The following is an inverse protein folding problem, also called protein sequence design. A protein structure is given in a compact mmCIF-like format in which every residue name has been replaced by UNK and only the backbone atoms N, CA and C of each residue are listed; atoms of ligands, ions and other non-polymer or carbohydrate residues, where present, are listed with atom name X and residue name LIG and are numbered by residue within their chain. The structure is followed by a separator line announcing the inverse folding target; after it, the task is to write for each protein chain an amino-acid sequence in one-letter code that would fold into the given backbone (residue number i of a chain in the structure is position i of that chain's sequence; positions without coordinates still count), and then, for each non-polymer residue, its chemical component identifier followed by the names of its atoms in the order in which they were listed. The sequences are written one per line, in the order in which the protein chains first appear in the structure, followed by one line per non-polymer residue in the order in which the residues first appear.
data_IF_715821068452
#
_entry.id   IF_715821068452
#
_cell.length_a   1.000
_cell.length_b   1.000
_cell.length_c   1.000
_cell.angle_alpha   90.00
_cell.angle_beta   90.00
_cell.angle_gamma   90.00
#
_symmetry.space_group_name_H-M   'P 1'
#
loop_
_entity.id
_entity.type
_entity.pdbx_description
1 polymer ?
#
# COMPACT_ATOMS: atom_id res chain seq x y z
N UNK A 1 4.97 -23.66 -24.40
CA UNK A 1 5.72 -22.93 -23.72
C UNK A 1 4.93 -22.86 -21.95
N UNK A 2 4.46 -23.60 -21.78
CA UNK A 2 3.58 -23.89 -20.02
C UNK A 2 4.82 -24.06 -19.23
N UNK A 3 5.95 -25.01 -19.50
CA UNK A 3 7.11 -24.92 -18.32
C UNK A 3 8.33 -24.36 -17.81
N UNK A 4 8.46 -22.99 -18.76
CA UNK A 4 8.80 -22.07 -18.44
C UNK A 4 8.18 -21.39 -17.52
N UNK A 5 7.06 -20.92 -17.00
CA UNK A 5 5.65 -20.28 -16.34
C UNK A 5 6.21 -21.47 -14.76
N UNK A 6 5.95 -22.81 -14.85
CA UNK A 6 6.07 -23.29 -13.75
C UNK A 6 7.42 -23.23 -13.22
N UNK A 7 8.40 -23.27 -13.88
CA UNK A 7 9.64 -23.57 -13.42
C UNK A 7 10.05 -21.93 -12.34
N UNK A 8 9.96 -21.24 -13.10
CA UNK A 8 10.05 -19.40 -12.90
C UNK A 8 9.44 -19.58 -11.51
N UNK A 9 8.15 -20.10 -11.37
CA UNK A 9 7.21 -19.85 -10.11
C UNK A 9 7.98 -21.16 -8.68
N UNK A 10 8.57 -22.02 -9.50
CA UNK A 10 8.86 -23.29 -8.43
C UNK A 10 10.03 -22.87 -8.04
N UNK A 11 10.98 -22.00 -8.63
CA UNK A 11 12.35 -21.52 -8.44
C UNK A 11 12.08 -20.00 -7.42
N UNK A 12 11.29 -19.06 -7.56
CA UNK A 12 10.72 -18.45 -6.46
C UNK A 12 10.23 -19.01 -5.41
N UNK A 13 9.24 -19.66 -5.22
CA UNK A 13 9.02 -20.27 -4.23
C UNK A 13 10.19 -20.94 -3.51
N UNK A 14 11.04 -21.80 -4.03
CA UNK A 14 12.36 -22.57 -3.56
C UNK A 14 13.29 -21.11 -2.52
N UNK A 15 13.36 -20.00 -3.50
CA UNK A 15 13.91 -18.77 -2.66
C UNK A 15 13.56 -18.23 -1.57
N UNK A 16 12.32 -18.10 -1.64
CA UNK A 16 11.72 -17.76 -0.32
C UNK A 16 11.00 -18.61 0.50
N UNK A 17 11.10 -19.75 0.07
CA UNK A 17 11.43 -20.83 1.65
C UNK A 17 12.63 -20.92 1.99
N UNK A 18 14.15 -20.52 1.34
CA UNK A 18 15.23 -20.98 1.60
C UNK A 18 15.49 -19.28 2.49
N UNK A 19 14.72 -18.54 2.52
CA UNK A 19 14.94 -17.54 3.54
C UNK A 19 13.58 -17.49 4.75
N UNK A 20 12.76 -18.01 4.39
CA UNK A 20 11.49 -18.34 5.52
C UNK A 20 11.47 -19.60 6.72
N UNK A 21 12.52 -20.19 6.40
CA UNK A 21 13.05 -21.36 6.93
C UNK A 21 13.97 -20.73 8.55
N UNK A 22 13.62 -19.57 8.62
CA UNK A 22 14.67 -18.97 9.54
C UNK A 22 13.65 -18.36 10.78
N UNK A 23 12.31 -18.48 10.29
CA UNK A 23 11.40 -17.52 11.13
C UNK A 23 10.39 -18.65 11.97
N UNK A 24 10.32 -18.45 13.75
CA UNK A 24 9.88 -19.04 14.19
C UNK A 24 8.01 -19.55 14.35
N UNK A 25 7.87 -20.62 14.21
CA UNK A 25 6.43 -21.07 13.64
C UNK A 25 5.74 -20.92 15.11
N UNK A 26 5.78 -20.24 15.79
CA UNK A 26 5.25 -19.93 16.96
C UNK A 26 3.54 -19.31 16.89
N UNK A 27 2.59 -19.44 16.75
CA UNK A 27 1.64 -18.40 16.71
C UNK A 27 0.64 -18.36 15.45
N UNK A 28 1.07 -19.40 14.61
CA UNK A 28 -0.04 -19.76 13.17
C UNK A 28 -1.07 -19.82 13.56
N UNK A 29 -2.74 -19.48 13.48
CA UNK A 29 -3.66 -20.11 13.37
C UNK A 29 -3.73 -21.20 12.73
N UNK A 30 -4.70 -22.44 12.59
CA UNK A 30 -5.03 -23.28 11.45
C UNK A 30 -5.74 -22.74 10.34
N UNK A 31 -5.49 -23.52 9.05
CA UNK A 31 -6.22 -23.05 7.65
C UNK A 31 -7.67 -22.87 7.91
N UNK A 32 -8.12 -24.10 8.28
CA UNK A 32 -9.54 -24.65 8.76
C UNK A 32 -10.16 -23.01 8.93
N UNK A 33 -10.05 -22.57 10.38
CA UNK A 33 -10.95 -21.61 10.96
C UNK A 33 -10.89 -20.30 10.04
N UNK A 34 -10.16 -20.14 8.91
CA UNK A 34 -10.15 -18.71 8.09
C UNK A 34 -11.42 -18.93 7.24
N UNK A 35 -11.47 -19.86 6.67
CA UNK A 35 -12.46 -20.46 5.51
C UNK A 35 -14.12 -20.05 5.86
N UNK A 36 -14.19 -20.33 7.44
CA UNK A 36 -15.39 -19.66 8.06
C UNK A 36 -15.60 -18.52 8.36
N UNK A 37 -14.74 -17.63 8.71
CA UNK A 37 -14.56 -15.84 8.94
C UNK A 37 -14.60 -15.27 8.04
N UNK A 38 -14.29 -15.91 6.44
CA UNK A 38 -14.11 -15.10 5.24
C UNK A 38 -15.93 -15.28 4.24
N UNK A 39 -16.60 -15.82 4.72
CA UNK A 39 -17.73 -15.60 4.13
C UNK A 39 -18.76 -14.40 5.03
N UNK A 40 -18.53 -14.42 6.22
CA UNK A 40 -19.26 -13.43 6.98
C UNK A 40 -18.73 -11.63 6.84
N UNK A 41 -17.45 -11.67 5.98
CA UNK A 41 -16.96 -10.56 5.68
C UNK A 41 -17.37 -9.60 4.39
N UNK A 42 -18.51 -10.62 3.71
CA UNK A 42 -18.95 -10.45 2.28
C UNK A 42 -19.78 -8.79 2.58
N UNK A 43 -20.01 -7.56 1.86
CA UNK A 43 -20.61 -6.84 2.19
C UNK A 43 -20.57 -5.85 3.10
N UNK A 44 -19.46 -5.88 4.03
CA UNK A 44 -18.93 -4.92 5.16
C UNK A 44 -18.28 -3.82 4.33
N UNK A 45 -18.40 -2.83 4.49
CA UNK A 45 -17.91 -1.69 4.04
C UNK A 45 -16.02 -1.26 3.80
N UNK A 46 -16.17 -1.81 2.92
CA UNK A 46 -14.08 -1.43 3.52
C UNK A 46 -13.73 -0.33 3.56
N UNK A 47 -12.20 0.19 4.07
CA UNK A 47 -12.14 0.83 4.58
C UNK A 47 -10.28 1.10 3.55
N UNK A 48 -10.25 2.60 3.40
CA UNK A 48 -9.05 3.58 2.80
C UNK A 48 -8.72 3.52 3.95
N UNK A 49 -7.05 3.68 3.85
CA UNK A 49 -6.17 3.95 4.53
C UNK A 49 -4.98 5.06 3.35
N UNK A 50 -5.13 6.34 3.59
CA UNK A 50 -3.91 7.50 2.94
C UNK A 50 -2.70 7.28 3.88
N UNK A 51 -1.70 6.98 3.44
CA UNK A 51 -0.08 7.15 3.82
C UNK A 51 0.36 8.42 3.22
N UNK A 52 0.78 9.47 4.33
CA UNK A 52 1.22 10.59 4.40
C UNK A 52 2.85 11.17 4.65
N UNK A 53 3.13 11.66 3.94
CA UNK A 53 5.04 12.19 4.84
C UNK A 53 4.90 13.82 4.48
N UNK A 54 4.27 14.95 5.05
CA UNK A 54 4.49 16.04 4.54
C UNK A 54 5.53 16.68 4.09
N UNK A 55 6.45 16.36 5.77
CA UNK A 55 8.09 16.79 5.30
C UNK A 55 8.50 16.02 5.58
N UNK A 56 9.21 15.56 4.52
CA UNK A 56 9.84 14.54 4.15
C UNK A 56 11.89 14.73 4.66
N UNK A 57 11.85 15.91 5.77
CA UNK A 57 13.14 15.87 6.32
C UNK A 57 14.12 15.82 5.78
N UNK A 58 14.63 15.56 4.46
CA UNK A 58 15.94 15.29 3.69
C UNK A 58 15.62 13.47 3.43
N UNK A 59 14.16 12.95 3.64
CA UNK A 59 14.50 11.68 2.75
C UNK A 59 14.79 11.41 1.90
N UNK A 60 15.64 10.00 1.73
CA UNK A 60 16.40 9.62 0.57
C UNK A 60 15.47 9.28 -0.76
N UNK A 61 15.81 9.19 -1.76
CA UNK A 61 14.88 9.17 -3.05
C UNK A 61 13.58 9.97 -3.39
N UNK A 62 13.75 10.78 -3.04
CA UNK A 62 12.53 11.93 -2.66
C UNK A 62 12.94 13.24 -3.34
N UNK A 63 11.92 13.84 -4.19
CA UNK A 63 12.55 14.57 -5.25
C UNK A 63 11.69 15.98 -4.70
N UNK A 64 10.71 15.93 -4.80
CA UNK A 64 9.48 17.22 -4.25
C UNK A 64 10.14 17.05 -2.67
N UNK A 65 10.63 18.19 -1.93
CA UNK A 65 11.19 18.08 -0.71
C UNK A 65 10.32 19.36 -0.16
N UNK A 66 9.89 20.35 -0.74
CA UNK A 66 9.07 21.17 0.00
C UNK A 66 7.92 21.14 0.72
N UNK A 67 8.14 21.23 1.76
CA UNK A 67 6.93 20.65 2.59
C UNK A 67 4.97 21.05 2.14
N UNK A 68 5.27 22.68 1.73
CA UNK A 68 3.84 23.10 1.36
C UNK A 68 3.16 22.75 0.19
N UNK A 69 4.16 22.64 -1.22
CA UNK A 69 3.80 22.13 -2.17
C UNK A 69 3.28 20.80 -1.53
N UNK A 70 3.86 19.91 -1.07
CA UNK A 70 3.27 18.64 -0.65
C UNK A 70 2.08 18.29 0.33
N UNK A 71 1.90 19.29 0.97
CA UNK A 71 0.35 19.70 1.79
C UNK A 71 -0.27 20.17 1.13
N UNK A 72 -0.32 20.84 0.27
CA UNK A 72 -1.39 20.84 -0.92
C UNK A 72 -1.60 19.87 -2.04
N UNK A 73 -0.63 19.00 -2.40
CA UNK A 73 -1.00 18.08 -3.05
C UNK A 73 -1.79 16.91 -1.87
N UNK A 74 -1.56 16.57 -0.83
CA UNK A 74 -2.12 16.15 0.04
C UNK A 74 -3.54 16.32 -0.06
N UNK A 75 -3.96 17.99 0.41
CA UNK A 75 -4.85 18.31 0.66
C UNK A 75 -5.94 18.13 -0.43
N UNK A 76 -5.48 18.50 -1.46
CA UNK A 76 -6.07 18.50 -2.88
C UNK A 76 -6.59 17.04 -3.39
N UNK A 77 -5.43 16.01 -3.20
CA UNK A 77 -5.87 14.23 -2.95
C UNK A 77 -7.10 13.79 -2.19
N UNK A 78 -6.98 14.34 -0.72
CA UNK A 78 -7.57 14.17 0.52
C UNK A 78 -9.00 14.28 0.35
N UNK A 79 -9.13 15.93 -0.59
CA UNK A 79 -10.42 16.36 -0.40
C UNK A 79 -11.32 15.37 -1.96
N UNK A 80 -10.51 15.00 -2.82
CA UNK A 80 -10.85 14.38 -3.83
C UNK A 80 -11.55 12.90 -3.25
N UNK A 81 -10.79 12.19 -2.55
CA UNK A 81 -11.60 11.36 -1.90
C UNK A 81 -12.16 11.05 -0.50
N UNK A 82 -12.82 12.21 -0.21
CA UNK A 82 -13.70 12.61 1.23
C UNK A 82 -14.85 12.48 0.15
N UNK A 83 -14.56 13.66 -0.97
CA UNK A 83 -15.97 14.29 -1.62
C UNK A 83 -16.54 13.33 -2.97
N UNK A 84 -15.73 12.27 -3.62
CA UNK A 84 -16.15 11.67 -4.88
C UNK A 84 -16.13 10.41 -4.49
N UNK A 85 -15.24 9.81 -3.96
CA UNK A 85 -15.19 8.47 -3.26
C UNK A 85 -16.51 7.73 -2.69
N UNK A 86 -16.51 6.18 -3.21
CA UNK A 86 -17.68 5.93 -2.56
C UNK A 86 -17.20 4.99 -1.24
N UNK A 87 -15.92 5.47 -1.03
CA UNK A 87 -15.26 4.83 0.83
C UNK A 87 -16.21 5.68 2.08
N UNK A 88 -17.16 4.66 2.79
CA UNK A 88 -17.59 5.67 3.79
C UNK A 88 -16.93 5.74 4.81
N UNK A 89 -15.59 4.91 5.18
CA UNK A 89 -14.61 4.96 6.15
C UNK A 89 -13.09 5.52 5.72
N UNK A 90 -12.45 6.16 5.99
CA UNK A 90 -11.15 6.71 5.78
C UNK A 90 -10.14 7.37 6.98
N UNK A 91 -9.58 6.93 7.08
CA UNK A 91 -7.99 7.21 7.61
C UNK A 91 -7.13 7.60 6.95
N UNK A 92 -6.82 9.32 7.16
CA UNK A 92 -5.73 9.75 6.55
C UNK A 92 -4.67 9.37 7.82
N UNK A 93 -2.87 9.27 7.63
CA UNK A 93 -2.03 9.04 8.67
C UNK A 93 -0.70 9.86 7.87
N UNK A 94 -0.14 10.90 8.67
CA UNK A 94 0.83 11.00 8.52
C UNK A 94 2.07 11.06 9.69
N UNK A 95 2.82 10.88 9.01
CA UNK A 95 4.40 10.48 9.94
C UNK A 95 5.50 11.75 10.21
N UNK A 96 5.25 12.88 9.68
CA UNK A 96 6.03 13.72 9.80
C UNK A 96 5.75 15.05 11.10
N UNK A 97 4.72 14.35 11.86
CA UNK A 97 4.13 15.67 12.55
C UNK A 97 3.71 16.90 12.25
N UNK A 98 3.55 16.90 11.03
CA UNK A 98 2.72 18.29 10.49
C UNK A 98 1.40 18.02 11.08
N UNK A 99 0.55 19.69 10.98
CA UNK A 99 -0.35 19.98 11.41
C UNK A 99 -1.88 19.85 10.58
N UNK A 100 -2.16 18.63 10.70
CA UNK A 100 -3.86 18.20 9.76
C UNK A 100 -4.84 18.89 9.97
N UNK A 101 -4.95 20.77 10.64
CA UNK A 101 -5.89 21.85 10.88
C UNK A 101 -6.62 21.86 9.03
N UNK A 102 -5.78 21.95 8.39
CA UNK A 102 -6.70 22.43 6.95
C UNK A 102 -7.21 21.02 6.65
N UNK A 103 -6.85 20.07 6.65
CA UNK A 103 -7.78 18.50 6.21
C UNK A 103 -9.09 18.66 7.24
N UNK A 104 -9.76 19.15 8.39
CA UNK A 104 -10.53 18.88 9.28
C UNK A 104 -11.54 19.91 8.55
N UNK A 105 -11.26 21.02 7.48
CA UNK A 105 -11.94 21.93 6.99
C UNK A 105 -12.86 21.29 6.12
N UNK A 106 -12.60 20.37 5.59
CA UNK A 106 -12.72 19.84 4.36
C UNK A 106 -14.27 18.77 4.48
N UNK A 107 -15.78 19.18 4.35
CA UNK A 107 -16.68 18.75 4.29
C UNK A 107 -16.32 17.21 4.21
N UNK A 108 -16.81 16.24 5.39
CA UNK A 108 -17.48 14.68 5.05
C UNK A 108 -18.17 14.47 4.33
N UNK A 109 -18.89 15.27 4.17
CA UNK A 109 -20.47 14.32 4.05
C UNK A 109 -20.93 13.36 4.38
N UNK A 110 -20.66 13.01 5.95
CA UNK A 110 -21.35 11.88 6.75
C UNK A 110 -20.64 10.68 6.62
N UNK A 111 -19.04 10.83 6.03
CA UNK A 111 -18.26 10.05 5.69
C UNK A 111 -17.04 10.04 7.21
N UNK A 112 -17.49 8.57 8.07
CA UNK A 112 -16.08 8.31 8.91
C UNK A 112 -14.88 8.20 8.53
N UNK A 113 -14.07 9.51 9.27
CA UNK A 113 -12.70 10.02 8.89
C UNK A 113 -11.75 9.94 10.08
N UNK A 114 -10.99 9.39 10.66
CA UNK A 114 -9.58 9.60 11.55
C UNK A 114 -8.18 10.69 10.83
N UNK A 115 -8.27 11.44 11.56
CA UNK A 115 -7.17 11.99 10.33
C UNK A 115 -5.87 11.58 12.37
N UNK A 116 -4.90 11.30 11.76
CA UNK A 116 -3.76 10.99 12.56
C UNK A 116 -2.22 11.59 11.97
N UNK A 117 -1.89 12.51 12.64
CA UNK A 117 -0.36 13.24 12.52
C UNK A 117 0.83 12.63 13.96
N UNK A 118 1.52 12.31 13.69
CA UNK A 118 2.73 11.86 14.58
C UNK A 118 4.32 12.06 14.33
N UNK A 119 5.02 11.77 14.61
CA UNK A 119 6.44 11.75 14.66
C UNK A 119 6.85 10.58 14.23
N UNK A 120 6.57 10.21 13.07
CA UNK A 120 7.13 8.83 12.55
C UNK A 120 8.46 9.05 11.56
N UNK A 121 8.91 9.87 11.28
CA UNK A 121 9.51 10.14 10.92
C UNK A 121 11.37 10.24 10.79
N UNK A 122 11.55 9.85 11.81
CA UNK A 122 13.07 10.05 12.74
C UNK A 122 13.77 8.86 12.96
N UNK A 123 13.59 7.82 12.05
CA UNK A 123 14.13 6.73 11.54
C UNK A 123 15.63 7.01 10.94
N UNK A 124 16.46 6.09 10.24
CA UNK A 124 17.88 6.16 9.85
C UNK A 124 17.30 6.36 8.13
N UNK A 125 18.02 6.97 7.71
CA UNK A 125 17.59 7.52 6.09
C UNK A 125 17.97 6.73 5.75
N UNK A 126 18.82 5.81 5.68
CA UNK A 126 18.77 4.58 4.99
C UNK A 126 17.44 3.40 4.60
N UNK A 127 16.61 3.02 5.54
CA UNK A 127 15.78 2.60 5.35
C UNK A 127 14.22 3.07 4.82
N UNK A 128 14.52 4.56 4.47
CA UNK A 128 14.11 5.08 3.26
C UNK A 128 12.05 4.84 3.04
N UNK A 129 11.50 5.43 2.33
CA UNK A 129 10.28 5.81 2.38
C UNK A 129 9.39 4.45 2.62
N UNK A 130 9.86 3.53 2.22
CA UNK A 130 9.60 2.30 2.66
C UNK A 130 9.41 1.89 3.81
N UNK A 131 10.26 1.98 4.78
CA UNK A 131 9.88 2.41 6.31
C UNK A 131 9.10 2.91 6.54
N UNK A 132 9.18 4.13 6.48
CA UNK A 132 8.41 5.16 6.95
C UNK A 132 6.84 4.99 6.85
N UNK A 133 6.19 4.39 5.55
CA UNK A 133 5.12 3.63 4.86
C UNK A 133 4.64 2.75 6.17
N UNK A 134 5.38 1.56 6.86
CA UNK A 134 5.35 0.70 7.16
C UNK A 134 5.37 1.38 8.88
N UNK A 135 6.01 2.47 9.04
CA UNK A 135 5.60 3.39 10.24
C UNK A 135 3.91 3.52 10.57
N UNK A 136 3.79 4.21 9.60
CA UNK A 136 2.02 4.89 9.33
C UNK A 136 1.19 3.47 9.35
N UNK A 137 1.44 2.82 8.86
CA UNK A 137 0.38 1.65 8.71
C UNK A 137 0.40 0.44 10.29
N UNK A 138 2.01 0.66 11.05
CA UNK A 138 1.34 0.30 12.27
C UNK A 138 1.24 1.11 13.01
N UNK A 139 0.87 2.44 13.00
CA UNK A 139 0.50 3.55 14.18
C UNK A 139 -1.19 3.43 13.47
N UNK A 140 -1.45 2.95 12.75
CA UNK A 140 -3.19 3.36 12.22
C UNK A 140 -3.67 1.68 12.39
N UNK A 141 -3.26 0.86 12.80
CA UNK A 141 -3.83 -0.90 12.88
C UNK A 141 -3.67 -0.82 14.45
N UNK A 142 -2.69 -0.29 15.18
CA UNK A 142 -2.66 -0.16 16.45
C UNK A 142 -3.57 0.91 16.88
N UNK A 143 -3.70 2.23 17.27
CA UNK A 143 -4.27 3.49 17.25
C UNK A 143 -6.03 3.82 16.64
N UNK A 144 -5.83 3.72 15.84
CA UNK A 144 -7.48 3.92 14.82
C UNK A 144 -8.44 2.81 15.33
N UNK A 145 -9.52 3.48 15.76
CA UNK A 145 -10.92 2.29 16.62
C UNK A 145 -11.95 2.52 15.44
N UNK A 146 -11.10 3.15 14.07
CA UNK A 146 -12.37 2.71 12.82
C UNK A 146 -11.31 1.60 11.98
N UNK A 147 -10.51 1.22 12.05
CA UNK A 147 -10.18 -0.38 11.77
C UNK A 147 -10.23 -1.61 12.43
N UNK A 148 -10.81 -2.21 12.12
CA UNK A 148 -11.42 -3.87 12.69
C UNK A 148 -10.60 -4.38 12.32
N UNK A 149 -10.35 -5.73 13.28
CA UNK A 149 -9.65 -6.78 12.47
C UNK A 149 -9.99 -7.90 11.76
N UNK A 150 -11.32 -7.34 11.55
CA UNK A 150 -12.54 -7.72 9.97
C UNK A 150 -12.33 -7.25 9.10
N UNK A 151 -11.70 -5.96 9.25
CA UNK A 151 -11.78 -4.80 7.89
C UNK A 151 -10.78 -5.40 7.02
N UNK A 152 -11.42 -5.26 5.29
CA UNK A 152 -10.59 -5.11 4.23
C UNK A 152 -10.07 -3.33 4.10
N UNK A 153 -8.93 -3.79 4.30
CA UNK A 153 -7.85 -2.23 4.06
C UNK A 153 -7.48 -2.11 2.91
N UNK A 154 -8.17 -1.13 2.11
CA UNK A 154 -7.28 -0.13 0.91
C UNK A 154 -6.60 1.01 1.23
N UNK A 155 -5.18 0.46 1.13
CA UNK A 155 -4.00 1.17 1.20
C UNK A 155 -3.62 2.47 0.16
N UNK A 156 -3.94 3.66 0.26
CA UNK A 156 -3.13 4.10 -0.82
C UNK A 156 -2.06 5.02 -0.21
N UNK A 157 -1.57 5.89 -1.63
CA UNK A 157 -0.63 6.95 -0.93
C UNK A 157 -1.23 8.33 -0.94
N UNK A 158 -1.52 8.82 0.26
CA UNK A 158 -2.16 9.75 0.35
C UNK A 158 -2.31 11.18 -0.58
N UNK A 159 -0.66 11.27 -1.36
CA UNK A 159 -1.04 11.79 -2.50
C UNK A 159 -1.79 12.15 -3.88
N UNK A 160 -1.79 10.80 -4.01
CA UNK A 160 -2.47 10.18 -5.07
C UNK A 160 -4.25 10.09 -4.92
N UNK A 161 -4.62 9.94 -5.87
CA UNK A 161 -6.00 10.06 -5.86
C UNK A 161 -6.12 8.48 -7.28
N UNK A 162 -7.20 7.91 -7.12
CA UNK A 162 -7.15 7.01 -7.88
C UNK A 162 -8.77 7.06 -8.82
N UNK A 163 -8.51 7.39 -9.69
CA UNK A 163 -9.55 7.82 -10.38
C UNK A 163 -10.94 7.06 -10.95
N UNK A 164 -10.38 5.94 -10.91
CA UNK A 164 -11.38 4.62 -11.04
C UNK A 164 -11.06 4.03 -9.79
N UNK A 165 -11.20 4.54 -8.41
CA UNK A 165 -11.20 4.40 -7.33
C UNK A 165 -12.95 3.35 -7.20
N UNK A 166 -14.03 3.80 -7.46
CA UNK A 166 -15.42 2.49 -7.76
C UNK A 166 -14.85 1.18 -7.59
N UNK A 167 -14.31 0.74 -9.08
CA UNK A 167 -13.95 -0.62 -9.30
C UNK A 167 -13.25 -0.88 -8.06
N UNK A 168 -12.07 -0.42 -7.21
CA UNK A 168 -11.05 -1.04 -5.84
C UNK A 168 -12.35 -0.75 -5.35
N UNK A 169 -13.26 0.09 -4.50
CA UNK A 169 -14.45 0.24 -3.45
C UNK A 169 -15.23 -1.52 -3.83
N UNK A 170 -15.77 -0.84 -4.93
CA UNK A 170 -16.86 -2.11 -5.28
C UNK A 170 -16.19 -3.73 -4.77
N UNK A 171 -14.78 -4.00 -5.71
CA UNK A 171 -14.14 -5.22 -5.64
C UNK A 171 -13.61 -5.60 -3.78
N UNK A 172 -13.26 -4.60 -3.27
CA UNK A 172 -13.08 -4.75 -1.77
C UNK A 172 -14.47 -5.49 -1.04
N UNK A 173 -15.99 -4.62 -1.42
CA UNK A 173 -17.14 -4.64 -0.79
C UNK A 173 -17.72 -6.13 -1.38
N UNK A 174 -17.21 -6.98 -2.24
CA UNK A 174 -17.72 -8.27 -2.77
C UNK A 174 -16.73 -9.32 -3.24
N UNK A 175 -15.51 -9.08 -2.84
CA UNK A 175 -14.61 -10.22 -2.89
C UNK A 175 -13.86 -10.66 -1.71
N UNK A 176 -13.95 -11.77 -1.39
CA UNK A 176 -12.68 -12.46 -0.27
C UNK A 176 -11.33 -12.32 -1.16
N UNK A 177 -10.59 -11.90 0.08
CA UNK A 177 -8.91 -11.79 -0.30
C UNK A 177 -8.82 -11.19 1.18
N UNK A 178 -7.55 -12.32 1.21
CA UNK A 178 -6.52 -11.84 1.99
C UNK A 178 -5.36 -10.30 2.07
N UNK A 179 -4.82 -11.06 0.91
CA UNK A 179 -4.05 -10.20 -0.15
C UNK A 179 -4.41 -9.61 -1.32
N UNK A 180 -4.30 -8.24 -2.11
CA UNK A 180 -4.56 -8.32 -3.38
C UNK A 180 -3.87 -6.79 -4.02
N UNK A 181 -2.90 -6.84 -5.04
CA UNK A 181 -1.76 -5.95 -5.02
C UNK A 181 -1.41 -6.59 -6.33
N UNK A 182 -1.34 -5.38 -7.13
CA UNK A 182 -0.19 -5.99 -8.83
C UNK A 182 1.12 -6.18 -8.37
N UNK A 183 1.04 -7.21 -8.67
CA UNK A 183 2.48 -7.91 -8.63
C UNK A 183 3.05 -8.03 -10.62
N UNK A 184 5.00 -7.51 -10.47
CA UNK A 184 5.11 -7.50 -11.52
C UNK A 184 5.56 -8.68 -11.73
N UNK A 185 5.95 -9.11 -12.91
CA UNK A 185 6.21 -10.18 -14.38
C UNK A 185 7.13 -11.03 -13.36
N UNK A 186 7.86 -10.67 -12.74
CA UNK A 186 8.42 -11.96 -11.41
C UNK A 186 8.31 -11.96 -10.26
N UNK A 187 6.75 -11.46 -9.67
CA UNK A 187 6.65 -12.11 -8.46
C UNK A 187 7.61 -11.14 -7.59
N UNK A 188 8.31 -10.57 -8.06
CA UNK A 188 9.65 -10.01 -7.14
C UNK A 188 9.25 -8.69 -6.70
N UNK A 189 8.27 -7.78 -7.11
CA UNK A 189 8.17 -6.55 -6.64
C UNK A 189 6.66 -6.35 -6.84
N UNK A 190 6.07 -5.50 -5.97
CA UNK A 190 4.10 -5.14 -5.75
C UNK A 190 4.44 -3.59 -5.92
N UNK A 191 3.31 -3.09 -6.75
CA UNK A 191 3.11 -1.69 -6.72
C UNK A 191 2.72 -0.80 -5.56
N UNK A 192 3.26 -0.71 -4.48
CA UNK A 192 3.26 -0.18 -3.07
C UNK A 192 1.71 0.72 -3.17
N UNK A 193 1.88 1.86 -4.42
CA UNK A 193 1.08 3.00 -4.29
C UNK A 193 -0.35 2.65 -3.99
N UNK A 194 -1.39 1.44 -4.48
CA UNK A 194 -2.45 1.10 -4.11
C UNK A 194 -2.33 -0.55 -4.13
N UNK A 195 -2.66 -0.86 -3.08
CA UNK A 195 -2.63 -2.11 -2.78
C UNK A 195 -3.86 -2.58 -1.41
N UNK A 196 -4.41 -3.81 -1.02
CA UNK A 196 -5.40 -4.11 -0.33
C UNK A 196 -5.51 -5.65 0.27
N UNK A 197 -5.28 -5.46 1.66
CA UNK A 197 -5.12 -6.30 2.87
C UNK A 197 -6.04 -6.35 3.67
N UNK A 198 -6.25 -7.58 4.38
CA UNK A 198 -6.49 -7.60 5.64
C UNK A 198 -5.74 -7.80 6.48
N UNK A 199 -6.13 -7.04 7.64
CA UNK A 199 -5.43 -7.14 9.34
C UNK A 199 -4.30 -7.88 9.84
N UNK A 200 -4.87 -9.33 9.76
CA UNK A 200 -4.36 -10.65 9.48
C UNK A 200 -3.37 -10.75 8.82
N UNK A 201 -2.92 -10.54 7.14
CA UNK A 201 -2.14 -10.69 6.14
C UNK A 201 -1.10 -9.62 7.01
N UNK A 202 -1.37 -8.18 7.41
CA UNK A 202 -0.29 -7.77 7.75
C UNK A 202 0.28 -7.76 8.83
N UNK A 203 -0.56 -8.42 9.79
CA UNK A 203 0.14 -8.69 11.13
C UNK A 203 1.25 -9.85 11.03
N UNK A 204 0.72 -11.04 10.28
CA UNK A 204 1.26 -12.05 10.28
C UNK A 204 2.76 -12.03 9.23
N UNK A 205 2.17 -11.33 8.01
CA UNK A 205 3.31 -11.32 6.97
C UNK A 205 4.21 -10.11 6.59
N UNK A 206 4.03 -9.13 7.53
CA UNK A 206 4.19 -7.71 6.31
C UNK A 206 4.97 -7.26 7.37
N UNK A 207 4.36 -7.15 8.78
CA UNK A 207 4.65 -6.29 9.79
C UNK A 207 6.19 -6.24 10.38
N UNK A 208 6.70 -7.67 10.93
CA UNK A 208 7.87 -7.92 11.18
C UNK A 208 8.81 -8.18 9.98
N UNK A 209 8.71 -7.89 8.75
CA UNK A 209 9.57 -7.71 7.82
C UNK A 209 10.11 -6.07 7.80
N UNK A 210 9.38 -4.84 8.54
CA UNK A 210 9.89 -4.27 8.34
C UNK A 210 11.04 -3.72 8.47
N UNK A 211 12.06 -4.43 9.47
CA UNK A 211 13.27 -4.48 9.85
C UNK A 211 14.48 -4.90 8.55
N UNK A 212 13.82 -5.59 7.47
CA UNK A 212 14.57 -6.05 6.53
C UNK A 212 14.76 -4.94 5.25
N UNK A 213 14.37 -3.42 5.43
CA UNK A 213 14.19 -2.47 4.43
C UNK A 213 15.17 -1.59 4.96
N UNK A 214 15.87 -1.66 3.73
CA UNK A 214 17.51 -0.76 3.49
C UNK A 214 17.68 -0.77 1.90
N UNK A 215 17.14 0.51 1.76
CA UNK A 215 17.34 1.23 -0.05
C UNK A 215 19.10 1.68 -0.37
N UNK A 216 20.01 1.19 0.73
CA UNK A 216 21.45 1.48 0.51
C UNK A 216 22.62 0.28 0.19
N UNK A 217 21.56 -0.96 0.68
CA UNK A 217 22.31 -2.42 0.51
C UNK A 217 22.20 -3.15 -1.46
N UNK A 218 22.92 -3.56 -1.59
CA UNK A 218 22.94 -4.30 -3.07
C UNK A 218 22.35 -5.63 -2.68
N UNK A 219 21.38 -6.04 -3.70
CA UNK A 219 20.52 -5.07 -4.18
C UNK A 219 19.65 -4.01 -3.25
N UNK A 220 18.98 -3.66 -3.26
CA UNK A 220 18.51 -2.53 -2.13
C UNK A 220 17.03 -3.44 -1.79
N UNK A 221 16.72 -3.21 -0.89
CA UNK A 221 15.59 -3.86 0.22
C UNK A 221 14.23 -2.88 0.13
N UNK A 222 13.52 -2.49 -0.77
CA UNK A 222 12.31 -1.84 -0.83
C UNK A 222 11.08 -2.23 -0.57
N UNK A 223 10.25 -1.52 -0.10
CA UNK A 223 8.95 -1.95 -0.10
C UNK A 223 8.63 -2.51 -1.08
N UNK A 224 8.47 -2.58 -2.40
CA UNK A 224 8.16 -3.00 -3.28
C UNK A 224 8.55 -4.49 -2.84
N UNK A 225 9.55 -4.91 -2.73
CA UNK A 225 10.11 -6.47 -3.00
C UNK A 225 9.78 -6.83 -1.36
N UNK A 226 9.45 -6.44 -0.38
CA UNK A 226 9.11 -6.81 1.19
C UNK A 226 7.42 -7.41 0.66
N UNK A 227 6.67 -6.92 0.22
CA UNK A 227 5.31 -6.70 -0.25
C UNK A 227 5.45 -7.69 -0.81
N UNK A 228 6.27 -8.15 -1.94
CA UNK A 228 5.40 -9.36 -2.67
C UNK A 228 6.73 -10.50 -1.90
N UNK A 229 7.23 -10.40 -1.18
CA UNK A 229 7.74 -11.28 -0.18
C UNK A 229 6.83 -11.69 0.53
N UNK A 230 6.51 -10.59 1.51
CA UNK A 230 5.59 -11.42 2.32
C UNK A 230 4.19 -11.66 1.66
N UNK A 231 3.23 -11.52 -0.05
CA UNK A 231 2.80 -12.46 -0.32
C UNK A 231 2.74 -13.57 -0.81
N UNK A 232 3.76 -14.10 -0.92
CA UNK A 232 4.43 -15.41 -1.79
C UNK A 232 4.21 -15.93 -0.57
N UNK A 233 4.83 -15.40 0.64
CA UNK A 233 4.73 -16.14 2.43
C UNK A 233 3.33 -16.56 2.59
N UNK A 234 2.69 -15.62 2.48
CA UNK A 234 0.60 -15.75 3.04
C UNK A 234 0.26 -16.78 1.47
N UNK A 235 1.09 -16.79 0.01
CA UNK A 235 0.64 -17.66 -0.56
C UNK A 235 0.75 -18.82 0.08
N UNK A 236 2.39 -19.24 0.43
CA UNK A 236 2.51 -20.66 0.58
C UNK A 236 2.11 -21.49 1.49
N UNK A 237 1.52 -20.30 2.65
CA UNK A 237 0.54 -20.54 3.69
C UNK A 237 -0.80 -20.81 3.55
N UNK A 238 -1.10 -20.67 2.20
CA UNK A 238 -3.20 -20.91 1.74
C UNK A 238 -3.61 -19.62 2.07
N UNK A 239 -2.91 -18.48 1.67
CA UNK A 239 -4.12 -17.37 2.11
C UNK A 239 -4.42 -16.92 0.70
N UNK A 240 -5.30 -16.08 0.78
CA UNK A 240 -5.90 -15.76 -0.78
C UNK A 240 -5.55 -14.22 -1.16
N UNK A 241 -4.44 -14.38 -2.22
CA UNK A 241 -3.94 -13.62 -3.16
C UNK A 241 -4.92 -13.50 -4.14
N UNK A 242 -5.30 -12.32 -4.55
CA UNK A 242 -6.19 -12.16 -5.77
C UNK A 242 -5.33 -10.65 -6.16
N UNK A 243 -4.77 -10.68 -7.59
CA UNK A 243 -4.84 -9.48 -8.19
C UNK A 243 -6.04 -8.47 -8.76
N UNK A 244 -5.17 -7.25 -8.33
CA UNK A 244 -6.12 -6.13 -8.54
C UNK A 244 -7.52 -6.22 -9.43
N UNK A 245 -8.56 -5.56 -8.94
CA UNK A 245 -9.64 -5.73 -10.45
C UNK A 245 -9.06 -4.68 -11.50
N UNK A 246 -8.26 -4.52 -11.26
CA UNK A 246 -7.96 -3.37 -12.96
C UNK A 246 -6.52 -2.65 -12.31
N UNK A 247 -5.57 -1.80 -13.26
CA UNK A 247 -4.79 -1.26 -13.27
C UNK A 247 -5.41 -0.22 -12.49
N UNK A 248 -4.87 0.81 -12.03
CA UNK A 248 -5.02 1.68 -10.67
C UNK A 248 -4.85 3.28 -11.55
N UNK A 249 -5.80 4.61 -11.95
CA UNK A 249 -5.39 5.61 -12.67
C UNK A 249 -5.46 6.27 -11.95
N UNK A 250 -4.11 6.72 -11.41
CA UNK A 250 -3.95 7.27 -10.32
C UNK A 250 -3.73 9.56 -10.74
N UNK A 251 -4.17 9.96 -10.60
CA UNK A 251 -4.00 11.31 -10.07
C UNK A 251 -3.52 12.40 -9.59
N UNK A 252 -2.38 12.88 -9.18
CA UNK A 252 -1.58 13.75 -8.62
C UNK A 252 0.17 13.64 -9.02
N UNK A 253 0.74 13.65 -7.96
CA UNK A 253 2.31 14.14 -8.21
C UNK A 253 2.82 12.70 -7.08
N UNK A 254 4.06 12.15 -7.87
CA UNK A 254 4.66 11.35 -7.10
C UNK A 254 5.86 12.05 -6.55
N UNK A 255 6.28 11.47 -5.23
CA UNK A 255 7.27 12.23 -4.49
C UNK A 255 8.45 11.84 -4.87
N UNK A 256 8.62 10.34 -5.23
CA UNK A 256 10.42 9.96 -5.92
C UNK A 256 10.50 10.71 -6.94
N UNK A 257 9.51 11.37 -7.79
CA UNK A 257 10.17 11.34 -9.33
C UNK A 257 9.29 12.91 -9.50
N UNK A 258 8.78 13.94 -8.88
CA UNK A 258 8.24 14.56 -8.95
C UNK A 258 7.36 14.66 -10.21
N UNK A 259 6.72 13.40 -10.69
CA UNK A 259 6.06 13.03 -11.93
C UNK A 259 4.90 13.08 -11.66
N UNK A 260 4.23 14.17 -12.72
CA UNK A 260 2.46 14.16 -12.70
C UNK A 260 1.88 12.92 -13.37
N UNK A 261 1.06 12.38 -12.77
CA UNK A 261 0.23 11.45 -12.46
C UNK A 261 -1.34 11.80 -13.92
N UNK A 262 -1.48 12.14 -14.53
CA UNK A 262 -3.22 11.97 -14.82
C UNK A 262 -2.64 13.19 -16.41
N UNK A 263 -1.79 13.73 -16.63
CA UNK A 263 -1.41 14.70 -18.08
C UNK A 263 -1.65 13.19 -19.19
N UNK A 264 -2.43 13.73 -19.96
CA UNK A 264 -2.51 12.90 -21.31
C UNK A 264 -1.58 14.31 -22.25
N UNK A 265 -0.49 14.00 -22.58
CA UNK A 265 0.18 14.80 -24.05
C UNK A 265 -0.87 13.96 -24.84
N UNK A 266 -1.55 15.27 -25.56
CA UNK A 266 -2.29 15.37 -26.86
C UNK A 266 -0.93 15.51 -28.10
N UNK A 267 -0.81 13.94 -29.02
CA UNK A 267 0.03 14.23 -30.08
C UNK A 267 0.09 12.53 -30.20
N UNK A 268 -0.62 12.10 -31.50
CA UNK A 268 -0.46 10.80 -32.04
C UNK A 268 -0.45 9.20 -30.64
N UNK A 269 -1.42 8.85 -31.23
CA UNK A 269 -1.13 7.32 -30.45
C UNK A 269 0.03 6.60 -30.79
N UNK A 270 0.66 6.25 -29.57
CA UNK A 270 0.67 4.93 -29.10
C UNK A 270 1.19 5.16 -27.39
N UNK A 271 0.19 3.91 -26.85
CA UNK A 271 0.50 3.30 -25.63
C UNK A 271 1.38 2.73 -24.99
N UNK A 272 2.28 4.37 -24.93
CA UNK A 272 3.86 3.71 -24.26
C UNK A 272 3.19 3.56 -22.33
N UNK A 273 3.65 2.46 -21.89
CA UNK A 273 3.61 2.24 -20.24
C UNK A 273 4.57 3.26 -20.20
N UNK A 274 4.36 4.96 -19.52
CA UNK A 274 6.03 5.01 -19.29
C UNK A 274 6.31 4.56 -17.34
N UNK A 275 6.39 3.51 -17.70
CA UNK A 275 7.94 2.86 -16.87
C UNK A 275 8.75 4.16 -16.49
N UNK A 276 8.74 4.53 -15.63
CA UNK A 276 10.67 5.89 -15.08
C UNK A 276 11.35 4.47 -15.56
N UNK A 277 12.19 5.21 -16.24
CA UNK A 277 13.79 4.45 -16.59
C UNK A 277 14.52 5.02 -15.52
N UNK A 278 14.35 3.82 -14.46
CA UNK A 278 15.60 3.48 -13.76
C UNK A 278 16.71 3.40 -14.17
N UNK A 279 17.73 4.25 -14.07
CA UNK A 279 19.12 3.98 -14.89
C UNK A 279 19.73 2.87 -14.23
N UNK A 280 20.08 2.03 -14.79
CA UNK A 280 20.94 0.38 -14.89
C UNK A 280 21.82 0.98 -13.44
#
# INVERSE_FOLDING_TARGET
MPHRRLRILTDAIRRLKAGYENQPEEGRPAPEAFSRIEKSKLGREPILVLTGTIDPQGMIGTQLIDPIKREQDYLISFEKWVTRSDFQRIVFCENSGFDLKKFTKIPTNGKQIDLFSFNGNSFDRKFGKGYGEMEILNYVLDQSDLILSEDRIVKCTGRLFVRNHRLFHKYALNTTFDVSSDLYRSLDESDVRLFMFSPYFYQTYLRCRQSFLDETVHPAQLLEKIVAQAICSAMVDLLQFKPLPATPHFDGRSGSSNYRYGFMTTAFGRRMKAIPKRRL
#
